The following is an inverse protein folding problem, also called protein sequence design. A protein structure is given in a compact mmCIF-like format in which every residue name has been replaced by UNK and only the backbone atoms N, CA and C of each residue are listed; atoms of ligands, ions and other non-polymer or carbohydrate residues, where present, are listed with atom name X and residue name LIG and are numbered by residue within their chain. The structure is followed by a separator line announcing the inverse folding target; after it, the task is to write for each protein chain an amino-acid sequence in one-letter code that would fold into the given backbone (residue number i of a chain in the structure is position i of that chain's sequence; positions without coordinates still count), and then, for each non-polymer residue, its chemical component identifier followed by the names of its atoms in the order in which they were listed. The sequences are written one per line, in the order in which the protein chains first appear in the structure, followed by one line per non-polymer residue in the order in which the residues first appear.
data_IF_926908785731
#
_entry.id   IF_926908785731
#
_cell.length_a   1.000
_cell.length_b   1.000
_cell.length_c   1.000
_cell.angle_alpha   90.00
_cell.angle_beta   90.00
_cell.angle_gamma   90.00
#
_symmetry.space_group_name_H-M   'P 1'
#
loop_
_entity.id
_entity.type
_entity.pdbx_description
1 polymer ?
#
# COMPACT_ATOMS: atom_id res chain seq x y z
N UNK A 1 -3.35 -22.65 -23.05
CA UNK A 1 -3.81 -21.48 -21.77
C UNK A 1 -3.70 -22.37 -20.83
N UNK A 2 -3.25 -22.04 -19.88
CA UNK A 2 -3.24 -22.88 -18.34
C UNK A 2 -1.83 -22.09 -17.53
N UNK A 3 -2.24 -21.95 -16.30
CA UNK A 3 -1.43 -21.10 -15.34
C UNK A 3 -0.86 -20.36 -14.74
N UNK A 4 -2.00 -19.65 -13.72
CA UNK A 4 -1.31 -18.36 -12.88
C UNK A 4 -2.38 -18.78 -11.40
N UNK A 5 -2.34 -20.27 -10.69
CA UNK A 5 -2.52 -20.28 -9.30
C UNK A 5 -1.39 -21.37 -8.70
N UNK A 6 -1.04 -20.35 -7.47
CA UNK A 6 0.45 -21.48 -7.10
C UNK A 6 0.83 -20.32 -5.58
N UNK A 7 0.25 -21.18 -4.80
CA UNK A 7 1.14 -20.43 -3.42
C UNK A 7 0.53 -19.72 -2.57
N UNK A 8 -0.06 -19.83 -1.18
CA UNK A 8 0.30 -20.97 -0.51
C UNK A 8 -0.91 -21.12 0.91
N UNK A 9 -0.20 -22.58 0.95
CA UNK A 9 -1.30 -23.54 2.01
C UNK A 9 -0.56 -24.24 3.11
N UNK A 10 -0.38 -23.85 4.27
CA UNK A 10 0.17 -24.39 5.18
C UNK A 10 0.14 -23.58 6.72
N UNK A 11 -0.53 -24.47 7.70
CA UNK A 11 -1.07 -25.27 8.53
C UNK A 11 -2.02 -25.25 9.77
N UNK A 12 -2.90 -25.76 9.71
CA UNK A 12 -3.38 -26.94 10.65
C UNK A 12 -4.74 -27.01 11.95
N UNK A 13 -5.56 -27.82 12.25
CA UNK A 13 -6.03 -27.48 13.21
C UNK A 13 -6.06 -27.75 14.35
N UNK A 14 -6.91 -27.11 15.24
CA UNK A 14 -7.54 -27.88 16.44
C UNK A 14 -8.18 -26.74 18.21
N UNK A 15 -9.02 -26.27 18.53
CA UNK A 15 -9.87 -27.41 18.92
C UNK A 15 -11.26 -26.89 19.64
N UNK A 16 -12.38 -26.96 19.99
CA UNK A 16 -13.80 -26.62 20.68
C UNK A 16 -13.48 -26.68 21.93
N UNK A 17 -14.63 -25.34 22.41
CA UNK A 17 -15.26 -25.41 23.00
C UNK A 17 -15.88 -23.97 23.80
N UNK A 18 -17.42 -24.10 24.65
CA UNK A 18 -17.86 -22.43 24.14
C UNK A 18 -18.11 -22.45 25.93
N UNK A 19 -17.90 -21.09 25.90
CA UNK A 19 -18.58 -20.57 27.66
C UNK A 19 -18.40 -19.07 27.77
N UNK A 20 -19.85 -18.01 28.05
CA UNK A 20 -20.18 -17.05 28.77
C UNK A 20 -20.22 -15.96 28.08
N UNK A 21 -20.90 -15.32 28.10
CA UNK A 21 -21.89 -14.06 27.44
C UNK A 21 -21.30 -12.74 27.97
N UNK A 22 -21.33 -11.48 27.44
CA UNK A 22 -21.50 -10.12 27.69
C UNK A 22 -20.86 -9.08 27.58
N UNK A 23 -20.15 -8.15 26.54
CA UNK A 23 -19.93 -7.12 26.41
C UNK A 23 -20.08 -6.61 25.08
N UNK A 24 -20.55 -6.43 24.11
CA UNK A 24 -20.55 -5.10 23.33
C UNK A 24 -19.71 -5.79 21.97
N UNK A 25 -19.39 -6.64 21.85
CA UNK A 25 -18.52 -7.16 20.98
C UNK A 25 -19.31 -8.43 19.63
N UNK A 26 -19.91 -7.50 18.61
CA UNK A 26 -20.43 -8.84 17.52
C UNK A 26 -19.17 -9.83 17.47
N UNK A 27 -19.84 -11.05 17.92
CA UNK A 27 -18.86 -12.23 17.14
C UNK A 27 -18.86 -11.56 15.60
N UNK A 28 -17.89 -11.39 14.80
CA UNK A 28 -18.29 -10.99 13.40
C UNK A 28 -18.34 -12.90 13.03
N UNK A 29 -18.88 -13.43 12.93
CA UNK A 29 -19.13 -15.13 12.47
C UNK A 29 -19.47 -15.28 11.34
N UNK A 30 -17.97 -15.00 10.56
CA UNK A 30 -17.71 -14.92 9.41
C UNK A 30 -17.76 -16.39 8.51
N UNK A 31 -19.26 -16.56 7.27
CA UNK A 31 -19.31 -18.09 6.57
C UNK A 31 -18.55 -16.72 5.31
N UNK A 32 -17.84 -17.79 5.02
CA UNK A 32 -17.34 -17.19 3.31
C UNK A 32 -17.63 -18.09 2.64
N UNK A 33 -18.23 -17.43 1.97
CA UNK A 33 -19.43 -17.56 0.67
C UNK A 33 -18.08 -18.41 -0.43
N UNK A 34 -18.52 -20.02 -0.22
CA UNK A 34 -17.52 -20.33 -1.47
C UNK A 34 -17.08 -19.78 -2.80
N UNK A 35 -15.68 -20.28 -3.13
CA UNK A 35 -14.26 -20.09 -4.31
C UNK A 35 -15.78 -19.19 -5.13
N UNK A 36 -15.19 -17.74 -5.47
CA UNK A 36 -15.52 -16.69 -6.48
C UNK A 36 -14.92 -16.65 -7.80
N UNK A 37 -15.48 -16.51 -8.36
CA UNK A 37 -15.07 -16.16 -9.90
C UNK A 37 -14.31 -14.74 -9.63
N UNK A 38 -13.27 -13.75 -9.72
CA UNK A 38 -12.52 -12.43 -10.11
C UNK A 38 -13.47 -11.69 -10.76
N UNK A 39 -14.08 -10.78 -10.00
CA UNK A 39 -15.29 -9.83 -10.76
C UNK A 39 -14.45 -8.82 -11.68
N UNK A 40 -14.63 -8.96 -12.85
CA UNK A 40 -13.98 -8.04 -13.97
C UNK A 40 -14.88 -7.15 -14.96
N UNK A 41 -14.14 -5.82 -15.13
CA UNK A 41 -14.72 -5.38 -16.08
C UNK A 41 -16.39 -4.53 -15.73
N UNK A 42 -17.00 -4.74 -14.81
CA UNK A 42 -18.14 -4.15 -14.31
C UNK A 42 -18.28 -2.30 -14.04
N UNK A 43 -16.58 -2.13 -14.00
CA UNK A 43 -16.68 -0.59 -13.70
C UNK A 43 -17.22 0.25 -14.59
N UNK A 44 -17.07 -0.46 -15.95
CA UNK A 44 -18.12 0.62 -16.90
C UNK A 44 -19.25 0.48 -17.26
N UNK A 45 -20.02 -0.13 -16.62
CA UNK A 45 -21.41 -0.23 -16.69
C UNK A 45 -21.90 0.20 -14.87
N UNK A 46 -22.70 1.01 -15.16
CA UNK A 46 -23.41 1.38 -13.68
C UNK A 46 -23.92 0.10 -12.58
N UNK A 47 -23.36 -0.93 -12.62
CA UNK A 47 -23.79 -2.23 -11.82
C UNK A 47 -23.03 -2.69 -11.05
N UNK A 48 -22.75 -1.98 -9.66
CA UNK A 48 -21.90 -2.47 -8.28
C UNK A 48 -23.10 -3.19 -7.52
N UNK A 49 -23.66 -4.40 -8.03
CA UNK A 49 -24.64 -5.29 -7.64
C UNK A 49 -23.93 -6.72 -7.86
N UNK A 50 -24.20 -7.63 -6.94
CA UNK A 50 -23.60 -7.39 -5.90
C UNK A 50 -22.74 -8.55 -5.24
N UNK A 51 -22.06 -8.29 -3.72
CA UNK A 51 -21.45 -8.74 -3.07
C UNK A 51 -22.25 -9.33 -2.10
N UNK A 52 -22.62 -9.97 -2.07
CA UNK A 52 -24.06 -10.80 -0.71
C UNK A 52 -23.52 -11.72 -0.02
N UNK A 53 -23.47 -11.23 1.48
CA UNK A 53 -22.78 -12.10 1.94
C UNK A 53 -22.38 -11.37 3.34
N UNK A 54 -22.91 -11.77 4.81
CA UNK A 54 -22.51 -11.33 6.08
C UNK A 54 -21.21 -11.00 5.98
N UNK A 55 -20.11 -11.20 5.50
CA UNK A 55 -18.50 -10.59 5.28
C UNK A 55 -19.11 -8.96 4.73
N UNK A 56 -20.00 -8.79 3.47
CA UNK A 56 -20.45 -7.51 3.17
C UNK A 56 -20.59 -6.81 3.90
N UNK A 57 -21.49 -7.11 5.02
CA UNK A 57 -22.20 -6.62 5.33
C UNK A 57 -21.19 -6.14 7.06
N UNK A 58 -20.65 -6.54 7.35
CA UNK A 58 -19.58 -6.62 8.43
C UNK A 58 -18.49 -5.82 8.03
N UNK A 59 -17.64 -5.97 6.54
CA UNK A 59 -16.90 -4.48 6.17
C UNK A 59 -18.16 -3.09 6.11
N UNK A 60 -18.97 -3.37 5.43
CA UNK A 60 -19.66 -2.35 5.63
C UNK A 60 -19.76 -1.69 6.83
N UNK A 61 -19.84 -2.10 7.89
CA UNK A 61 -20.05 -2.00 9.29
C UNK A 61 -18.87 -1.67 10.05
N UNK A 62 -17.86 -1.82 9.35
CA UNK A 62 -16.23 -1.65 10.12
C UNK A 62 -16.04 0.17 8.95
N UNK A 63 -15.79 -0.10 7.70
CA UNK A 63 -15.91 1.02 6.93
C UNK A 63 -17.00 2.71 7.86
N UNK A 64 -18.19 1.85 7.92
CA UNK A 64 -18.64 2.98 8.51
C UNK A 64 -18.59 4.05 9.28
N UNK A 65 -17.48 3.85 10.39
CA UNK A 65 -16.81 4.63 11.35
C UNK A 65 -16.14 5.68 10.61
N UNK A 66 -15.88 6.66 11.21
CA UNK A 66 -15.22 7.88 10.63
C UNK A 66 -13.52 7.64 10.33
N UNK A 67 -12.80 7.08 10.87
CA UNK A 67 -11.55 6.85 11.07
C UNK A 67 -10.95 5.75 9.49
N UNK A 68 -12.15 5.10 9.16
CA UNK A 68 -12.20 5.00 7.78
C UNK A 68 -12.64 6.36 6.44
N UNK A 69 -12.54 7.00 6.71
CA UNK A 69 -13.15 7.88 5.36
C UNK A 69 -12.45 8.16 4.69
N UNK A 70 -11.27 7.97 4.15
CA UNK A 70 -10.23 8.06 3.13
C UNK A 70 -9.92 7.06 2.51
N UNK A 71 -10.86 5.39 3.07
CA UNK A 71 -10.79 4.30 2.33
C UNK A 71 -12.22 3.84 2.14
N UNK A 72 -13.46 4.50 2.53
CA UNK A 72 -14.47 4.37 2.28
C UNK A 72 -14.98 4.30 0.32
N UNK A 73 -14.30 5.52 0.10
CA UNK A 73 -14.84 5.57 -1.26
C UNK A 73 -13.94 4.71 -2.25
N UNK A 74 -13.05 4.25 -1.70
CA UNK A 74 -12.33 2.87 -2.86
C UNK A 74 -13.05 1.69 -2.20
N UNK A 75 -13.70 1.36 -1.21
CA UNK A 75 -14.77 0.31 -0.95
C UNK A 75 -15.71 0.59 -1.82
N UNK A 76 -16.01 1.61 -1.95
CA UNK A 76 -17.57 1.63 -2.79
C UNK A 76 -17.33 2.13 -4.09
N UNK A 77 -16.51 2.21 -4.71
CA UNK A 77 -15.85 2.29 -6.10
C UNK A 77 -15.58 0.25 -6.79
N UNK A 78 -15.47 -0.36 -5.68
CA UNK A 78 -14.78 -1.66 -5.87
C UNK A 78 -14.94 -2.36 -4.92
N UNK A 79 -16.27 -2.54 -4.76
CA UNK A 79 -16.82 -3.43 -3.55
C UNK A 79 -16.59 -4.99 -3.84
N UNK A 80 -16.75 -5.00 -5.28
CA UNK A 80 -16.96 -6.81 -5.81
C UNK A 80 -15.02 -6.83 -5.77
N UNK A 81 -14.85 -6.22 -5.96
CA UNK A 81 -13.03 -6.42 -6.05
C UNK A 81 -12.34 -6.39 -4.84
N UNK A 82 -12.83 -5.86 -3.79
CA UNK A 82 -12.16 -6.30 -2.42
C UNK A 82 -12.82 -6.92 -1.45
N UNK A 83 -14.14 -7.81 -1.90
CA UNK A 83 -14.43 -8.76 -1.27
C UNK A 83 -14.14 -10.10 -2.01
N UNK A 84 -13.48 -10.18 -3.29
CA UNK A 84 -12.89 -11.01 -4.25
C UNK A 84 -11.46 -11.66 -2.75
N UNK A 85 -10.63 -10.56 -2.75
CA UNK A 85 -9.50 -10.57 -2.25
C UNK A 85 -9.84 -10.99 -0.85
N UNK A 86 -10.64 -10.78 -0.05
CA UNK A 86 -11.03 -10.83 1.06
C UNK A 86 -11.12 -12.35 1.43
N UNK A 87 -12.79 -12.94 0.40
CA UNK A 87 -12.73 -14.33 -0.14
C UNK A 87 -11.85 -15.41 -0.38
N UNK A 88 -10.44 -14.79 -1.09
CA UNK A 88 -9.90 -15.58 -1.51
C UNK A 88 -8.19 -16.06 -0.30
N UNK A 89 -8.69 -14.75 0.40
CA UNK A 89 -7.37 -15.18 1.90
C UNK A 89 -8.33 -16.24 2.32
N UNK A 90 -9.49 -16.49 2.40
CA UNK A 90 -10.35 -16.81 3.77
C UNK A 90 -10.23 -16.35 4.84
N UNK A 91 -9.74 -15.39 5.13
CA UNK A 91 -9.35 -14.21 6.48
C UNK A 91 -9.58 -12.88 6.30
N UNK A 92 -10.30 -12.08 7.74
CA UNK A 92 -10.38 -10.64 7.71
C UNK A 92 -9.19 -10.34 8.29
N UNK A 93 -8.27 -11.12 8.88
CA UNK A 93 -7.09 -10.42 9.70
C UNK A 93 -6.26 -9.13 8.55
N UNK A 94 -5.51 -8.35 9.49
CA UNK A 94 -5.10 -7.03 8.96
C UNK A 94 -4.19 -7.45 7.81
N UNK A 95 -3.50 -8.41 7.19
CA UNK A 95 -2.63 -8.73 6.16
C UNK A 95 -3.82 -9.34 5.17
N UNK A 96 -4.70 -9.69 5.19
CA UNK A 96 -6.10 -10.06 4.10
C UNK A 96 -6.62 -8.63 3.59
N UNK A 97 -7.18 -7.78 4.63
CA UNK A 97 -7.73 -6.56 4.67
C UNK A 97 -6.55 -5.50 3.65
N UNK A 98 -5.41 -5.59 3.87
CA UNK A 98 -4.10 -4.53 3.65
C UNK A 98 -4.01 -5.17 2.02
N UNK A 99 -3.97 -6.46 1.63
CA UNK A 99 -3.49 -6.70 0.69
C UNK A 99 -5.51 -6.50 -0.22
N UNK A 100 -6.33 -6.81 0.29
CA UNK A 100 -7.53 -6.66 -0.45
C UNK A 100 -7.79 -5.10 -0.74
N UNK A 101 -7.59 -4.34 -0.08
CA UNK A 101 -7.41 -2.70 -0.47
C UNK A 101 -6.74 -2.20 -1.79
N UNK A 102 -5.37 -2.88 -1.60
CA UNK A 102 -4.22 -2.45 -2.37
C UNK A 102 -4.59 -3.26 -3.55
N UNK A 103 -4.82 -4.02 -4.02
CA UNK A 103 -4.88 -4.63 -5.19
C UNK A 103 -6.43 -4.67 -5.81
N UNK A 104 -7.04 -4.62 -4.89
CA UNK A 104 -8.52 -3.90 -5.70
C UNK A 104 -8.27 -1.98 -5.81
N UNK A 105 -7.74 -1.47 -5.73
CA UNK A 105 -7.06 -0.20 -6.32
C UNK A 105 -6.56 -0.46 -7.65
N UNK A 106 -5.81 -1.29 -7.93
CA UNK A 106 -5.19 -1.62 -9.22
C UNK A 106 -6.29 -2.41 -10.01
N UNK A 107 -6.87 -3.18 -9.82
CA UNK A 107 -8.03 -3.67 -10.41
C UNK A 107 -9.12 -2.11 -11.04
N UNK A 108 -9.41 -1.62 -10.42
CA UNK A 108 -9.90 -0.49 -10.51
C UNK A 108 -9.41 0.81 -11.46
N UNK A 109 -7.88 1.40 -11.19
CA UNK A 109 -7.24 1.71 -12.05
C UNK A 109 -7.22 1.27 -13.33
N UNK A 110 -6.76 0.06 -13.24
CA UNK A 110 -6.68 -0.83 -15.09
C UNK A 110 -8.01 -0.69 -15.87
N UNK A 111 -9.18 -1.00 -14.90
CA UNK A 111 -10.32 -1.36 -15.84
C UNK A 111 -10.71 0.51 -16.07
N UNK A 112 -10.40 1.23 -15.46
CA UNK A 112 -10.49 3.04 -15.63
C UNK A 112 -9.77 2.86 -16.96
N UNK A 113 -8.61 2.80 -17.02
CA UNK A 113 -7.25 3.03 -18.24
C UNK A 113 -8.09 2.53 -19.09
N UNK A 114 -8.34 1.18 -19.38
CA UNK A 114 -9.06 0.62 -20.38
C UNK A 114 -10.25 1.30 -20.87
N UNK A 115 -10.94 1.81 -20.65
CA UNK A 115 -12.51 2.86 -20.54
C UNK A 115 -11.77 4.30 -20.95
N UNK A 116 -10.63 4.58 -20.69
CA UNK A 116 -10.05 5.73 -21.30
C UNK A 116 -9.04 5.83 -22.38
N UNK A 117 -8.80 4.94 -23.29
CA UNK A 117 -8.34 4.76 -24.52
C UNK A 117 -6.67 4.47 -24.05
N UNK A 118 -6.43 3.34 -22.98
CA UNK A 118 -5.03 3.20 -22.55
C UNK A 118 -4.31 4.42 -21.59
N UNK A 119 -4.97 5.40 -21.47
CA UNK A 119 -4.56 6.77 -20.29
C UNK A 119 -4.52 6.47 -19.12
N UNK A 120 -3.66 6.62 -18.59
CA UNK A 120 -3.31 6.33 -17.08
C UNK A 120 -4.08 6.85 -16.56
N UNK A 121 -5.13 6.37 -15.65
CA UNK A 121 -6.60 6.22 -14.61
C UNK A 121 -6.18 6.35 -13.38
N UNK A 122 -6.36 7.14 -12.20
CA UNK A 122 -6.43 6.61 -11.08
C UNK A 122 -7.81 6.74 -10.12
N UNK A 123 -8.27 6.06 -9.50
CA UNK A 123 -8.77 5.84 -8.29
C UNK A 123 -8.46 6.75 -6.97
N UNK A 124 -8.02 7.83 -6.54
CA UNK A 124 -8.00 8.35 -5.10
C UNK A 124 -8.76 9.19 -4.31
N UNK A 125 -9.10 8.77 -3.34
CA UNK A 125 -9.99 9.30 -2.40
C UNK A 125 -11.41 10.07 -2.30
N UNK A 126 -11.65 8.92 -3.52
CA UNK A 126 -13.34 8.89 -4.07
C UNK A 126 -13.14 9.43 -5.29
N UNK A 127 -12.10 10.52 -6.02
CA UNK A 127 -11.71 11.30 -7.11
C UNK A 127 -11.40 10.53 -8.45
N UNK A 128 -11.86 10.06 -9.20
CA UNK A 128 -10.80 10.31 -11.03
C UNK A 128 -10.28 10.79 -11.49
N UNK A 129 -8.73 10.55 -11.22
CA UNK A 129 -7.33 11.46 -12.23
C UNK A 129 -7.64 11.19 -13.16
N UNK A 130 -8.62 11.14 -14.75
CA UNK A 130 -7.99 10.87 -15.93
C UNK A 130 -6.53 11.34 -16.30
N UNK A 131 -5.25 11.48 -16.66
CA UNK A 131 -4.24 12.29 -16.47
C UNK A 131 -4.01 12.19 -18.05
N UNK A 132 -2.86 12.81 -18.50
CA UNK A 132 -2.71 13.23 -20.01
C UNK A 132 -1.50 12.57 -20.25
N UNK A 133 -1.08 11.23 -19.02
CA UNK A 133 -0.01 10.39 -20.08
C UNK A 133 -0.78 8.74 -20.60
N UNK A 134 -0.09 8.59 -21.52
CA UNK A 134 -0.29 6.90 -22.41
C UNK A 134 0.13 6.18 -21.78
N UNK A 135 -0.27 4.63 -21.53
CA UNK A 135 0.67 4.10 -21.47
C UNK A 135 1.79 3.33 -22.24
N UNK A 136 2.76 3.07 -22.10
CA UNK A 136 4.24 3.15 -23.18
C UNK A 136 4.82 4.19 -23.42
N UNK A 137 4.70 5.66 -23.28
CA UNK A 137 5.08 6.46 -23.55
C UNK A 137 6.71 7.22 -23.49
N UNK A 138 6.72 6.37 -22.08
CA UNK A 138 8.14 6.61 -21.45
C UNK A 138 9.17 5.67 -21.82
N UNK A 139 10.09 5.82 -21.54
CA UNK A 139 11.19 4.34 -21.21
C UNK A 139 10.62 3.24 -19.55
N UNK A 140 11.16 1.96 -20.10
CA UNK A 140 11.23 1.34 -18.71
C UNK A 140 11.69 1.35 -17.39
N UNK A 141 10.99 1.42 -16.23
CA UNK A 141 10.94 1.99 -15.23
C UNK A 141 12.25 1.39 -14.55
N UNK A 142 12.41 0.12 -14.99
CA UNK A 142 14.11 -0.70 -14.68
C UNK A 142 15.05 0.37 -14.91
N UNK A 143 15.26 1.59 -15.74
CA UNK A 143 16.13 2.53 -15.35
C UNK A 143 16.38 2.83 -13.88
N UNK A 144 15.53 3.03 -13.64
CA UNK A 144 15.70 3.24 -11.57
C UNK A 144 16.78 2.30 -11.37
N UNK A 145 16.90 1.36 -11.57
CA UNK A 145 18.04 0.43 -10.80
C UNK A 145 19.06 1.08 -10.25
N UNK A 146 19.15 1.94 -11.58
CA UNK A 146 20.92 2.63 -11.14
C UNK A 146 21.17 2.95 -10.25
N UNK A 147 19.84 4.39 -9.49
CA UNK A 147 19.62 4.87 -8.82
C UNK A 147 19.15 4.20 -7.10
N UNK A 148 19.11 2.88 -7.10
CA UNK A 148 18.64 2.36 -5.65
C UNK A 148 19.53 1.85 -5.13
N UNK A 149 19.57 2.21 -3.64
CA UNK A 149 21.14 2.05 -2.89
C UNK A 149 20.95 0.06 -2.52
N UNK A 150 22.10 -0.04 -2.81
CA UNK A 150 22.56 -1.60 -2.40
C UNK A 150 22.11 -2.57 -1.56
N UNK A 151 21.66 -1.63 0.01
CA UNK A 151 21.16 -2.30 0.97
C UNK A 151 19.72 -2.66 0.57
N UNK A 152 19.06 -1.73 -0.13
CA UNK A 152 17.58 -1.94 -0.63
C UNK A 152 17.40 -3.37 -1.63
N UNK A 153 18.74 -2.93 -2.42
CA UNK A 153 19.12 -4.51 -3.31
C UNK A 153 19.06 -6.04 -2.58
N UNK A 154 19.30 -5.73 -1.81
CA UNK A 154 20.54 -6.77 -1.01
C UNK A 154 19.36 -7.90 -0.51
N UNK A 155 18.07 -6.81 0.19
CA UNK A 155 16.43 -7.61 0.44
C UNK A 155 16.07 -9.17 -0.04
N UNK A 156 16.51 -10.29 0.21
CA UNK A 156 15.73 -11.36 -0.56
C UNK A 156 14.03 -11.36 -0.91
N UNK A 157 13.32 -10.77 -0.39
CA UNK A 157 11.90 -10.51 -0.46
C UNK A 157 11.90 -9.55 -0.08
N UNK A 158 12.34 -8.81 -0.23
CA UNK A 158 12.00 -6.93 -0.45
C UNK A 158 11.48 -6.49 -1.84
N UNK A 159 10.19 -5.79 -1.72
CA UNK A 159 9.40 -5.21 -2.94
C UNK A 159 10.49 -5.28 -3.95
N UNK A 160 11.55 -4.58 -3.98
CA UNK A 160 12.88 -4.40 -4.93
C UNK A 160 12.82 -5.85 -5.92
N UNK A 161 13.00 -7.13 -4.95
CA UNK A 161 13.25 -8.77 -5.81
C UNK A 161 11.82 -8.42 -6.59
N UNK A 162 10.75 -8.51 -6.11
CA UNK A 162 9.66 -7.98 -6.65
C UNK A 162 9.27 -7.29 -8.15
N UNK A 163 9.69 -6.66 -7.99
CA UNK A 163 9.07 -4.71 -9.32
C UNK A 163 10.97 -4.75 -10.07
N UNK A 164 11.60 -5.11 -9.73
CA UNK A 164 13.00 -5.40 -10.53
C UNK A 164 13.66 -6.43 -10.58
N UNK A 165 13.69 -7.75 -10.19
CA UNK A 165 14.16 -9.15 -10.25
C UNK A 165 12.77 -9.75 -11.23
N UNK A 166 11.72 -9.20 -10.99
CA UNK A 166 11.48 -9.62 -11.89
C UNK A 166 10.81 -9.38 -13.70
N UNK A 167 11.47 -9.65 -14.27
CA UNK A 167 11.17 -9.14 -16.04
C UNK A 167 9.87 -9.42 -16.49
N UNK A 168 8.42 -9.94 -15.94
CA UNK A 168 7.33 -9.84 -16.44
C UNK A 168 6.86 -8.15 -15.94
N UNK A 169 7.45 -7.69 -14.83
CA UNK A 169 7.43 -6.70 -14.02
C UNK A 169 7.72 -5.06 -14.43
N UNK A 170 9.34 -5.48 -14.76
CA UNK A 170 10.34 -4.69 -14.95
C UNK A 170 10.15 -3.85 -16.35
N UNK A 171 9.49 -4.70 -17.56
CA UNK A 171 8.96 -4.01 -18.60
C UNK A 171 8.32 -2.64 -18.75
N UNK A 172 7.25 -2.63 -17.88
CA UNK A 172 6.59 -1.30 -17.55
C UNK A 172 7.19 -0.43 -17.94
N UNK A 173 6.70 0.79 -18.13
CA UNK A 173 7.31 1.87 -18.21
C UNK A 173 6.89 3.03 -17.05
N UNK A 174 6.98 4.41 -17.55
CA UNK A 174 6.38 4.97 -15.58
C UNK A 174 4.92 4.88 -15.29
N UNK A 175 3.61 4.14 -15.81
CA UNK A 175 2.82 3.56 -15.17
C UNK A 175 3.00 2.81 -13.94
N UNK A 176 3.27 1.97 -13.77
CA UNK A 176 3.01 1.05 -13.03
C UNK A 176 4.18 1.88 -11.37
N UNK A 177 4.88 2.45 -11.94
CA UNK A 177 5.34 3.02 -10.49
C UNK A 177 4.52 4.32 -9.66
N UNK A 178 3.42 4.90 -10.69
CA UNK A 178 2.98 5.30 -9.75
C UNK A 178 1.27 5.05 -9.56
N UNK A 179 0.88 3.82 -10.46
CA UNK A 179 -0.25 2.71 -9.80
C UNK A 179 0.26 2.11 -8.78
N UNK A 180 1.25 1.75 -8.12
CA UNK A 180 1.87 1.03 -6.85
C UNK A 180 2.24 2.19 -6.17
N UNK A 181 2.67 3.22 -6.12
CA UNK A 181 2.37 4.34 -4.85
C UNK A 181 1.10 4.86 -4.50
N UNK A 182 0.11 4.70 -5.54
CA UNK A 182 -1.44 5.18 -5.30
C UNK A 182 -1.63 4.04 -4.84
N UNK A 183 -2.34 2.97 -4.84
CA UNK A 183 -2.26 1.79 -4.26
C UNK A 183 -1.73 1.47 -2.81
N UNK A 184 -0.64 1.82 -2.64
CA UNK A 184 0.66 1.76 -1.44
C UNK A 184 0.12 3.20 -0.66
N UNK A 185 -0.36 4.41 -1.28
CA UNK A 185 -1.06 5.53 -0.01
C UNK A 185 -1.89 5.15 -0.08
N UNK A 186 -3.06 4.20 -1.08
CA UNK A 186 -4.54 3.92 0.08
C UNK A 186 -4.72 3.04 1.05
N UNK A 187 -3.50 2.02 0.72
CA UNK A 187 -3.50 1.04 1.73
C UNK A 187 -2.58 1.59 2.96
N UNK A 188 -1.51 2.36 3.00
CA UNK A 188 -1.55 2.84 4.28
C UNK A 188 -2.19 4.08 5.12
N UNK A 189 -2.95 4.58 4.26
CA UNK A 189 -3.74 5.38 4.93
C UNK A 189 -5.37 4.99 5.97
N UNK A 190 -5.47 3.49 5.44
CA UNK A 190 -5.96 1.96 5.73
C UNK A 190 -5.20 1.71 7.36
N UNK A 191 -4.12 1.80 7.04
CA UNK A 191 -2.94 1.53 8.35
C UNK A 191 -3.10 1.78 9.31
N UNK A 192 -2.93 3.32 9.00
CA UNK A 192 -2.69 4.52 9.57
C UNK A 192 -3.97 4.83 10.84
N UNK A 193 -5.28 4.08 9.84
CA UNK A 193 -6.97 4.01 10.32
C UNK A 193 -7.04 3.17 11.37
N UNK A 194 -6.40 2.36 11.04
CA UNK A 194 -6.40 1.02 11.71
C UNK A 194 -6.25 1.05 12.92
N UNK A 195 -4.87 1.45 12.97
CA UNK A 195 -3.66 1.71 14.16
C UNK A 195 -4.44 2.29 15.69
N UNK A 196 -5.48 3.00 15.49
CA UNK A 196 -5.90 3.41 16.79
C UNK A 196 -7.17 2.41 17.22
N UNK A 197 -7.92 1.49 17.03
CA UNK A 197 -8.36 0.51 17.20
C UNK A 197 -8.33 -0.32 17.81
N UNK A 198 -9.97 -1.15 18.58
CA UNK A 198 -9.65 -1.90 19.43
C UNK A 198 -9.13 -3.01 18.65
N UNK A 199 -9.81 -3.04 17.56
CA UNK A 199 -9.28 -4.43 16.49
C UNK A 199 -7.50 -4.73 16.30
N UNK A 200 -7.15 -3.86 16.01
CA UNK A 200 -5.82 -3.57 15.97
C UNK A 200 -5.25 -3.41 17.10
N UNK A 201 -5.83 -3.31 18.28
CA UNK A 201 -4.57 -3.57 19.86
C UNK A 201 -4.63 -5.43 19.82
N UNK A 202 -5.30 -5.53 19.55
CA UNK A 202 -5.88 -7.12 19.74
C UNK A 202 -4.80 -8.05 18.41
N UNK A 203 -5.23 -7.37 17.59
CA UNK A 203 -3.93 -7.82 16.22
C UNK A 203 -2.31 -7.40 17.08
N UNK A 204 -2.10 -6.42 17.47
CA UNK A 204 -1.04 -6.09 17.88
C UNK A 204 -0.44 -6.89 19.14
N UNK A 205 -1.06 -7.55 20.43
CA UNK A 205 -0.65 -8.38 21.16
C UNK A 205 -0.10 -9.69 20.42
N UNK A 206 -0.93 -10.19 19.50
CA UNK A 206 -0.42 -11.17 18.64
C UNK A 206 0.42 -11.55 16.92
N UNK A 207 0.86 -10.51 16.66
CA UNK A 207 1.09 -10.38 15.12
C UNK A 207 2.87 -9.89 15.96
N UNK A 208 3.61 -10.44 14.91
CA UNK A 208 4.98 -9.88 14.65
C UNK A 208 4.90 -8.32 13.65
N UNK A 209 6.13 -7.43 13.63
CA UNK A 209 5.77 -6.18 12.88
C UNK A 209 5.71 -6.62 11.47
N UNK A 210 4.57 -5.67 11.08
CA UNK A 210 4.09 -5.69 9.68
C UNK A 210 4.64 -4.68 8.90
N UNK A 211 5.50 -5.27 7.72
CA UNK A 211 5.95 -4.02 6.49
C UNK A 211 4.95 -4.30 5.18
N UNK A 212 4.06 -3.63 5.83
CA UNK A 212 2.63 -3.36 4.70
C UNK A 212 2.81 -2.28 3.52
N UNK A 213 1.46 -1.49 3.43
CA UNK A 213 1.84 -0.56 2.60
C UNK A 213 2.73 0.78 2.96
N UNK A 214 2.67 1.65 4.16
CA UNK A 214 3.79 2.01 4.70
C UNK A 214 5.17 2.01 4.15
N UNK A 215 5.37 0.51 4.34
CA UNK A 215 7.09 0.56 3.75
C UNK A 215 6.92 0.56 2.31
N UNK A 216 5.88 -0.45 1.19
CA UNK A 216 5.73 0.14 -0.12
C UNK A 216 5.26 1.63 -0.55
N UNK A 217 4.62 2.37 -0.31
CA UNK A 217 4.43 3.62 -0.18
C UNK A 217 5.81 4.41 -0.49
N UNK A 218 6.38 4.33 0.76
CA UNK A 218 8.16 4.54 0.96
C UNK A 218 9.48 4.15 -0.25
N UNK A 219 9.00 2.77 -0.31
CA UNK A 219 9.41 2.00 -1.69
C UNK A 219 9.22 2.22 -2.93
N UNK A 220 8.22 3.14 -2.99
CA UNK A 220 7.43 3.47 -4.89
C UNK A 220 7.74 5.43 -4.40
N UNK A 221 7.91 5.68 -3.41
CA UNK A 221 8.40 7.27 -3.40
C UNK A 221 9.70 7.19 -3.94
N UNK A 222 10.83 6.24 -3.50
CA UNK A 222 11.96 6.15 -3.58
C UNK A 222 12.24 5.73 -5.22
N UNK A 223 11.59 5.01 -5.90
CA UNK A 223 11.69 3.92 -7.13
C UNK A 223 11.02 5.17 -8.12
N UNK A 224 10.12 6.19 -7.67
CA UNK A 224 9.59 7.46 -8.14
C UNK A 224 11.20 8.39 -8.43
N UNK A 225 11.42 8.82 -7.60
CA UNK A 225 12.55 9.72 -7.56
C UNK A 225 13.79 9.06 -8.69
N UNK A 226 14.16 8.08 -8.02
CA UNK A 226 14.94 7.01 -8.73
C UNK A 226 14.62 7.11 -10.31
N UNK A 227 13.65 6.81 -10.99
CA UNK A 227 13.41 7.00 -12.10
C UNK A 227 13.25 8.56 -12.86
N UNK A 228 13.03 9.02 -12.47
CA UNK A 228 12.90 10.73 -12.27
C UNK A 228 14.17 11.04 -13.09
N UNK A 229 15.12 10.80 -12.16
CA UNK A 229 16.36 10.64 -11.86
C UNK A 229 17.43 10.50 -12.67
N UNK A 230 17.27 9.09 -12.89
CA UNK A 230 18.07 8.21 -14.22
C UNK A 230 17.68 8.48 -15.57
N UNK A 231 16.24 8.58 -15.55
CA UNK A 231 15.43 8.99 -17.25
C UNK A 231 16.26 10.63 -17.63
N UNK A 232 16.52 11.58 -16.62
CA UNK A 232 16.78 12.45 -17.15
C UNK A 232 18.08 12.54 -17.60
N UNK A 233 19.37 11.28 -16.89
CA UNK A 233 20.35 10.98 -16.88
C UNK A 233 20.51 10.85 -18.42
N UNK A 234 19.48 9.80 -18.82
CA UNK A 234 19.86 8.46 -20.23
C UNK A 234 18.97 9.24 -21.23
N UNK A 235 17.81 9.89 -20.88
CA UNK A 235 17.02 10.12 -22.48
C UNK A 235 16.40 11.81 -21.78
N UNK A 236 17.10 13.18 -21.79
CA UNK A 236 16.60 14.17 -21.06
C UNK A 236 15.30 14.56 -22.08
N UNK A 237 15.28 14.26 -23.31
CA UNK A 237 13.83 14.82 -24.35
C UNK A 237 13.00 13.79 -23.58
N UNK A 238 12.60 12.40 -23.07
CA UNK A 238 11.46 11.54 -22.55
C UNK A 238 11.61 12.38 -21.40
N UNK A 239 12.22 12.60 -20.57
CA UNK A 239 12.23 13.44 -19.24
C UNK A 239 11.61 14.45 -19.24
N UNK A 240 11.77 15.46 -20.44
CA UNK A 240 11.35 16.45 -20.60
C UNK A 240 9.42 16.48 -21.25
N UNK A 241 9.44 15.48 -21.78
CA UNK A 241 8.35 15.33 -22.43
C UNK A 241 7.58 14.60 -21.51
N UNK A 242 7.55 13.81 -20.18
CA UNK A 242 7.02 13.13 -18.83
C UNK A 242 6.62 14.37 -17.98
N UNK A 243 7.67 15.14 -17.76
CA UNK A 243 7.39 16.11 -16.72
C UNK A 243 6.25 17.60 -17.36
N UNK A 244 6.36 17.41 -18.83
CA UNK A 244 5.27 18.37 -19.62
C UNK A 244 3.65 17.45 -19.18
N UNK A 245 3.89 16.75 -19.12
CA UNK A 245 2.24 15.62 -18.48
C UNK A 245 1.77 16.33 -17.28
N UNK A 246 1.44 17.64 -17.35
CA UNK A 246 0.72 18.44 -16.42
C UNK A 246 -0.15 17.21 -15.32
N UNK A 247 -1.52 16.70 -16.11
CA UNK A 247 -2.41 15.98 -14.72
C UNK A 247 -1.78 14.77 -14.61
N UNK A 248 -0.39 14.50 -15.38
CA UNK A 248 -0.13 13.35 -14.47
C UNK A 248 1.18 13.71 -13.35
N UNK A 249 1.95 14.51 -13.85
CA UNK A 249 2.28 14.99 -12.48
C UNK A 249 1.63 15.81 -11.27
N UNK A 250 0.61 16.42 -11.42
CA UNK A 250 -0.26 16.87 -10.24
C UNK A 250 -1.07 15.87 -9.91
N UNK A 251 -1.46 14.43 -10.32
CA UNK A 251 -1.39 13.32 -9.32
C UNK A 251 -0.18 12.80 -8.83
N UNK A 252 0.97 12.57 -9.59
CA UNK A 252 2.18 12.49 -8.55
C UNK A 252 2.50 13.51 -7.34
N UNK A 253 1.78 14.88 -7.19
CA UNK A 253 1.96 15.83 -6.39
C UNK A 253 1.04 15.28 -5.05
N UNK A 254 -0.12 15.11 -5.53
CA UNK A 254 -0.65 14.61 -5.11
C UNK A 254 -0.79 13.38 -3.71
N UNK A 255 -0.36 12.16 -4.54
CA UNK A 255 0.17 10.94 -3.87
C UNK A 255 1.13 11.12 -3.23
N UNK A 256 2.17 12.00 -3.36
CA UNK A 256 3.55 12.42 -2.54
C UNK A 256 3.67 13.32 -0.93
N UNK A 257 2.12 14.45 -1.17
CA UNK A 257 1.76 15.43 -0.34
C UNK A 257 0.98 14.23 0.52
N UNK A 258 0.07 13.35 0.61
CA UNK A 258 -0.30 12.30 1.02
C UNK A 258 0.58 11.07 1.60
N UNK A 259 1.18 10.99 0.95
CA UNK A 259 2.30 9.91 1.61
C UNK A 259 3.01 10.30 2.70
N UNK A 260 3.47 11.57 2.59
CA UNK A 260 4.16 12.30 3.60
C UNK A 260 2.68 12.50 4.67
N UNK A 261 1.80 13.35 4.50
CA UNK A 261 1.59 13.53 5.71
C UNK A 261 0.47 11.75 6.31
N UNK A 262 0.50 10.35 5.12
CA UNK A 262 0.55 9.68 6.21
C UNK A 262 1.93 8.91 6.66
N UNK A 263 2.99 9.06 6.59
CA UNK A 263 4.15 8.99 7.19
C UNK A 263 4.36 9.65 8.34
N UNK A 264 4.34 11.12 8.41
CA UNK A 264 4.28 11.59 9.97
C UNK A 264 3.10 10.81 11.13
N UNK A 265 2.06 10.54 10.03
CA UNK A 265 1.04 9.69 11.26
C UNK A 265 1.60 8.20 11.55
N UNK A 266 2.32 7.40 10.76
CA UNK A 266 2.90 5.98 11.11
C UNK A 266 4.35 6.13 11.98
N UNK A 267 5.19 7.54 11.95
CA UNK A 267 6.09 7.45 12.72
C UNK A 267 5.58 6.92 14.27
N UNK A 268 5.09 7.49 15.03
CA UNK A 268 4.87 6.82 16.31
C UNK A 268 3.85 5.46 16.66
N UNK A 269 3.89 4.83 15.69
CA UNK A 269 3.21 3.52 15.68
C UNK A 269 3.88 2.20 14.75
N UNK A 270 5.44 2.81 14.62
CA UNK A 270 6.63 2.03 14.73
C UNK A 270 6.86 1.41 15.96
N UNK A 271 7.41 -0.12 15.59
CA UNK A 271 7.39 -1.40 16.73
C UNK A 271 8.01 -0.78 18.27
N UNK A 272 9.28 0.04 17.94
CA UNK A 272 9.79 0.47 18.80
C UNK A 272 9.18 1.78 19.74
N UNK A 273 7.73 2.09 19.58
CA UNK A 273 7.00 2.41 20.31
C UNK A 273 6.01 1.75 20.68
N UNK A 274 6.22 0.59 20.77
CA UNK A 274 5.06 -0.31 20.57
C UNK A 274 3.46 -0.88 19.76
N UNK A 275 4.13 -0.05 18.34
CA UNK A 275 2.90 -0.34 17.08
C UNK A 275 3.51 -1.82 16.81
N UNK A 276 2.77 -1.50 15.51
CA UNK A 276 3.13 -3.21 14.43
C UNK A 276 3.72 -2.65 13.58
N UNK A 277 3.81 -1.22 12.78
CA UNK A 277 4.14 -1.19 11.56
C UNK A 277 5.55 -0.90 11.49
N UNK A 278 6.04 -1.74 10.74
CA UNK A 278 7.77 -1.48 10.48
C UNK A 278 8.20 0.27 9.59
N UNK A 279 8.65 1.01 10.46
CA UNK A 279 8.94 2.18 9.82
C UNK A 279 9.91 2.45 8.62
N UNK A 280 9.93 2.78 7.38
CA UNK A 280 10.87 2.03 6.23
C UNK A 280 12.04 3.13 6.46
N UNK A 281 12.67 3.41 7.37
CA UNK A 281 13.66 4.73 7.66
C UNK A 281 15.01 4.23 6.29
N UNK A 282 15.37 3.03 5.89
CA UNK A 282 16.08 3.07 4.69
C UNK A 282 15.40 3.46 3.38
N UNK A 283 14.47 3.64 2.92
CA UNK A 283 13.64 3.77 2.00
C UNK A 283 13.61 5.37 1.70
N UNK A 284 13.17 5.62 3.17
CA UNK A 284 12.91 7.47 3.47
C UNK A 284 14.12 8.03 3.65
N UNK A 285 15.35 7.07 3.83
CA UNK A 285 16.75 8.16 3.67
C UNK A 285 17.10 8.07 2.61
N UNK A 286 16.80 7.19 1.58
CA UNK A 286 17.00 7.28 0.21
C UNK A 286 16.02 7.97 -0.39
N UNK A 287 14.95 8.17 -0.32
CA UNK A 287 13.88 9.04 -1.19
C UNK A 287 14.17 10.36 -0.70
N UNK A 288 14.83 11.03 0.29
CA UNK A 288 14.85 12.19 0.40
C UNK A 288 16.22 12.48 0.34
N UNK A 289 17.37 11.70 -0.58
CA UNK A 289 18.51 11.70 -0.66
C UNK A 289 18.70 13.35 -1.33
N UNK A 290 18.99 14.56 -1.46
CA UNK A 290 19.41 15.63 -1.80
C UNK A 290 19.29 15.55 -3.53
N UNK A 291 20.10 14.60 -3.57
CA UNK A 291 19.95 14.09 -5.73
C UNK A 291 18.47 13.76 -5.83
N UNK A 292 18.00 13.42 -5.53
CA UNK A 292 16.68 12.66 -5.57
C UNK A 292 15.54 13.63 -5.48
N UNK A 293 15.72 14.57 -4.01
CA UNK A 293 15.01 15.74 -4.15
C UNK A 293 14.96 16.73 -4.96
N UNK A 294 16.02 17.29 -5.42
CA UNK A 294 16.27 18.11 -6.81
C UNK A 294 15.60 17.80 -8.01
N UNK A 295 15.73 16.32 -8.48
CA UNK A 295 14.45 16.24 -9.34
C UNK A 295 12.92 16.10 -9.33
N UNK A 296 12.33 15.73 -8.06
CA UNK A 296 11.47 16.26 -7.76
C UNK A 296 10.70 17.42 -8.02
N UNK A 297 11.48 18.52 -7.42
CA UNK A 297 11.98 19.95 -8.12
C UNK A 297 11.82 20.03 -9.20
N UNK A 298 12.51 19.71 -10.04
CA UNK A 298 13.05 19.92 -11.29
C UNK A 298 11.46 19.30 -12.32
N UNK A 299 10.75 18.04 -11.69
CA UNK A 299 9.50 17.50 -12.32
C UNK A 299 8.44 18.40 -11.50
N UNK A 300 8.89 19.51 -10.94
CA UNK A 300 7.09 20.44 -10.10
C UNK A 300 6.72 20.00 -9.25
N UNK A 301 7.40 18.67 -8.75
CA UNK A 301 6.37 18.22 -7.55
C UNK A 301 7.41 18.62 -5.87
N UNK A 302 6.68 19.34 -4.74
CA UNK A 302 6.91 19.87 -3.84
C UNK A 302 6.81 19.16 -2.92
N UNK A 303 8.15 18.72 -2.18
CA UNK A 303 7.76 18.40 -1.05
C UNK A 303 8.13 18.78 0.47
N UNK A 304 7.50 18.45 1.42
CA UNK A 304 7.38 19.04 2.93
C UNK A 304 8.59 18.61 3.73
N UNK A 305 9.61 18.15 3.06
CA UNK A 305 10.82 17.53 4.33
C UNK A 305 10.00 16.44 4.66
N UNK A 306 11.88 15.37 5.33
CA UNK A 306 11.30 14.49 5.10
C UNK A 306 10.37 14.17 6.98
N UNK A 307 9.61 13.06 7.21
CA UNK A 307 8.65 13.04 8.72
C UNK A 307 10.39 12.26 9.32
N UNK A 308 9.28 13.00 10.81
CA UNK A 308 10.59 12.51 11.50
C UNK A 308 10.62 11.57 11.94
N UNK A 309 12.05 11.23 12.56
CA UNK A 309 12.48 9.42 12.98
C UNK A 309 11.77 9.15 13.76
N UNK A 310 11.26 7.87 13.97
CA UNK A 310 10.91 7.51 15.14
C UNK A 310 12.17 7.33 16.26
N UNK A 311 12.15 8.03 17.57
CA UNK A 311 12.61 8.40 18.46
C UNK A 311 13.01 6.71 19.10
N UNK A 312 14.39 6.40 19.35
CA UNK A 312 14.63 5.01 19.46
C UNK A 312 14.56 5.38 21.41
N UNK A 313 13.34 4.26 21.64
CA UNK A 313 13.11 4.76 23.71
C UNK A 313 14.28 4.08 24.23
N UNK A 314 14.72 5.50 25.01
CA UNK A 314 15.44 4.77 26.23
C UNK A 314 14.72 4.04 27.03
N UNK A 315 15.30 2.63 27.09
CA UNK A 315 14.66 1.41 27.88
C UNK A 315 15.80 2.06 29.84
N UNK A 316 14.73 2.16 30.21
CA UNK A 316 15.19 2.21 31.52
C UNK A 316 16.39 1.47 32.00
N UNK A 317 17.81 1.42 32.06
CA UNK A 317 18.67 0.20 32.43
C UNK A 317 17.82 -0.15 34.14
N UNK A 318 17.37 -1.19 33.77
CA UNK A 318 17.38 -1.65 35.24
C UNK A 318 18.25 -1.88 36.23
N UNK A 319 18.41 -1.08 36.65
CA UNK A 319 19.54 -0.95 37.92
C UNK A 319 19.63 -1.92 38.95
N UNK A 320 20.62 -3.34 38.41
CA UNK A 320 20.55 -4.44 39.42
C UNK A 320 21.26 -3.99 40.65
N UNK A 321 20.05 -4.33 41.60
CA UNK A 321 20.91 -3.54 42.94
C UNK A 321 21.72 -4.75 43.48
N UNK A 322 22.61 -4.66 44.04
CA UNK A 322 24.22 -5.45 44.32
C UNK A 322 23.40 -6.26 45.42
N UNK A 323 23.77 -7.80 45.17
CA UNK A 323 23.21 -8.48 45.79
C UNK A 323 23.95 -8.24 47.05
N UNK A 324 23.11 -8.52 48.02
CA UNK A 324 24.46 -8.68 49.83
C UNK A 324 24.66 -9.96 49.82
N UNK A 325 25.90 -10.50 49.65
CA UNK A 325 26.24 -11.52 49.87
C UNK A 325 25.84 -11.59 51.53
N UNK A 326 25.46 -12.73 52.29
CA UNK A 326 25.15 -13.48 53.24
C UNK A 326 26.11 -14.43 53.20
#
# INVERSE_FOLDING_TARGET
MKTLAGLLFAACCAGAAPGSMASGNMPLVFEPAGRQTMPGREICKDNPARASGNDTAAMTALLAAPEYASVRPLFNAAQPQVMWWIRSAASMDLQSLLTAFHEANHMLDFALSACHGNRAVFHFRGEIHVTDYVRGQAPGFVLADSEIPADIKAQPNGRYAVYFGNRNVNRGDFFPLIDELNAHVAGAEFEVALAGTPLYRAMAEQANSINGNIGGMADFMLYTGAYLKALRASDPDAWKRLVARKKMMAHVQRLWTAAEAVLAKAAPLAPEHGGLYQYPVAALNAAYAPALLAELEAAGIRHGGRAPQPKPVQVPVSVSAPSAAQ
#
